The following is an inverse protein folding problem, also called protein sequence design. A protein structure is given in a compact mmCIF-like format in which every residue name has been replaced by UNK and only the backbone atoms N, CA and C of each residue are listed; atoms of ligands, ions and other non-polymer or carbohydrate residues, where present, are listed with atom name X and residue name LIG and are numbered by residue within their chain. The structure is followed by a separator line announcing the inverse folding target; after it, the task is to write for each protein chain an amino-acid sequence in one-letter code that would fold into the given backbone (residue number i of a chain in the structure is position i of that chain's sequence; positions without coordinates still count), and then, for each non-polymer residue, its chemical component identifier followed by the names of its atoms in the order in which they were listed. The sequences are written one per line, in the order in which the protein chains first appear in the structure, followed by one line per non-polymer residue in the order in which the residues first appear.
data_IF_251077402611
#
_entry.id   IF_251077402611
#
_cell.length_a   1.000
_cell.length_b   1.000
_cell.length_c   1.000
_cell.angle_alpha   90.00
_cell.angle_beta   90.00
_cell.angle_gamma   90.00
#
_symmetry.space_group_name_H-M   'P 1'
#
loop_
_entity.id
_entity.type
_entity.pdbx_description
1 polymer ?
#
# COMPACT_ATOMS: atom_id res chain seq x y z
N UNK A 1 -1.85 -0.77 18.85
CA UNK A 1 -2.08 -0.55 17.83
C UNK A 1 -0.68 0.00 16.69
N UNK A 2 -0.52 -0.84 15.70
CA UNK A 2 0.24 -0.82 14.74
C UNK A 2 0.77 1.01 14.13
N UNK A 3 2.11 0.83 14.22
CA UNK A 3 2.09 2.37 13.64
C UNK A 3 2.09 2.60 12.31
N UNK A 4 1.14 3.29 11.06
CA UNK A 4 1.78 3.36 9.84
C UNK A 4 2.44 3.63 9.23
N UNK A 5 3.20 4.98 9.67
CA UNK A 5 4.56 5.20 8.86
C UNK A 5 5.45 4.41 9.17
N UNK A 6 5.64 3.19 9.88
CA UNK A 6 6.43 2.52 10.25
C UNK A 6 6.01 1.62 9.01
N UNK A 7 4.52 1.03 8.96
CA UNK A 7 4.26 -0.20 8.24
C UNK A 7 4.94 0.71 6.55
N UNK A 8 4.76 1.92 6.05
CA UNK A 8 4.85 2.36 5.07
C UNK A 8 6.19 2.14 4.74
N UNK A 9 7.10 2.70 5.46
CA UNK A 9 8.72 2.30 5.51
C UNK A 9 8.97 0.64 5.16
N UNK A 10 8.33 -0.26 6.15
CA UNK A 10 8.30 -1.37 6.03
C UNK A 10 7.99 -2.09 4.82
N UNK A 11 6.79 -1.40 4.05
CA UNK A 11 6.28 -1.90 2.85
C UNK A 11 7.18 -1.73 1.36
N UNK A 12 8.62 -1.02 1.73
CA UNK A 12 9.74 -0.88 1.03
C UNK A 12 10.34 -2.21 0.54
N UNK A 13 10.38 -2.84 1.64
CA UNK A 13 11.03 -4.72 1.42
C UNK A 13 10.20 -5.23 0.46
N UNK A 14 8.97 -4.90 -0.01
CA UNK A 14 8.12 -5.62 -1.12
C UNK A 14 8.82 -5.56 -2.40
N UNK A 15 9.25 -4.61 -3.18
CA UNK A 15 10.07 -4.63 -3.87
C UNK A 15 8.90 -3.73 -4.93
N UNK A 16 8.85 -4.16 -6.62
CA UNK A 16 7.67 -3.27 -7.00
C UNK A 16 6.81 -3.63 -6.83
N UNK A 17 5.64 -2.52 -6.38
CA UNK A 17 4.64 -2.26 -6.71
C UNK A 17 3.53 -1.79 -7.58
N UNK A 18 2.48 -2.21 -7.86
CA UNK A 18 1.15 -1.45 -8.33
C UNK A 18 0.56 -0.90 -7.44
N UNK A 19 0.24 0.78 -7.72
CA UNK A 19 0.14 1.30 -6.35
C UNK A 19 -1.37 2.21 -7.48
N UNK A 20 -2.65 2.09 -6.88
CA UNK A 20 -4.27 1.93 -7.37
C UNK A 20 -4.72 2.98 -6.55
N UNK A 21 -4.80 4.01 -6.82
CA UNK A 21 -5.98 5.23 -6.54
C UNK A 21 -6.71 5.12 -6.96
N UNK A 22 -8.20 5.04 -6.48
CA UNK A 22 -9.56 5.12 -6.96
C UNK A 22 -10.24 6.83 -6.90
N UNK A 23 -10.59 6.76 -7.85
CA UNK A 23 -11.56 8.04 -7.99
C UNK A 23 -13.50 7.37 -8.36
N UNK A 24 -14.00 8.76 -8.11
CA UNK A 24 -15.49 8.35 -8.77
C UNK A 24 -15.87 7.82 -9.95
N UNK A 25 -14.93 8.19 -10.80
CA UNK A 25 -15.12 8.02 -12.46
C UNK A 25 -13.61 7.60 -12.91
N UNK A 26 -12.35 7.43 -12.28
CA UNK A 26 -11.01 7.04 -12.75
C UNK A 26 -10.33 6.32 -11.92
N UNK A 27 -9.56 5.00 -12.38
CA UNK A 27 -8.58 4.74 -12.09
C UNK A 27 -7.35 5.32 -12.45
N UNK A 28 -6.33 5.62 -11.90
CA UNK A 28 -5.03 5.56 -12.13
C UNK A 28 -3.73 4.23 -11.45
N UNK A 29 -3.27 3.38 -12.46
CA UNK A 29 -2.42 2.19 -11.59
C UNK A 29 -0.79 2.72 -12.18
N UNK A 30 0.11 2.94 -11.04
CA UNK A 30 1.02 3.45 -11.74
C UNK A 30 2.37 2.03 -10.95
N UNK A 31 3.12 1.65 -12.14
CA UNK A 31 4.38 0.28 -11.44
C UNK A 31 5.44 1.12 -11.07
N UNK A 32 5.54 1.00 -9.37
CA UNK A 32 6.94 1.50 -9.01
C UNK A 32 6.93 0.66 -7.19
N UNK A 33 8.13 1.34 -6.42
CA UNK A 33 8.35 0.54 -5.21
C UNK A 33 7.59 1.74 -4.21
N UNK A 34 7.60 1.70 -3.26
CA UNK A 34 7.66 2.89 -2.49
C UNK A 34 8.79 2.45 -1.29
N UNK A 35 9.40 4.11 -1.60
CA UNK A 35 10.56 4.27 -0.79
C UNK A 35 11.12 5.49 -0.96
N UNK A 36 12.08 6.02 -0.11
CA UNK A 36 12.43 7.43 -0.18
C UNK A 36 11.31 8.64 0.64
N UNK A 37 10.56 7.88 1.02
CA UNK A 37 8.98 8.30 1.98
C UNK A 37 9.60 9.63 2.64
N UNK A 38 8.81 10.67 2.68
CA UNK A 38 8.75 12.09 3.57
C UNK A 38 7.69 12.23 3.74
N UNK A 39 7.43 12.76 4.61
CA UNK A 39 6.60 13.28 5.52
C UNK A 39 6.33 14.69 5.89
N UNK A 40 5.29 14.87 6.01
CA UNK A 40 4.61 16.40 6.25
C UNK A 40 3.24 16.67 6.83
N UNK A 41 3.35 17.17 7.85
CA UNK A 41 2.26 18.09 8.16
C UNK A 41 1.15 19.05 7.71
N UNK A 42 0.17 19.17 7.25
CA UNK A 42 -0.61 20.13 6.43
C UNK A 42 -1.86 20.00 6.77
N UNK A 43 -2.05 21.76 6.44
CA UNK A 43 -4.05 21.72 7.73
C UNK A 43 -5.16 20.47 7.31
N UNK A 44 -4.85 19.90 6.57
CA UNK A 44 -5.59 18.50 5.37
C UNK A 44 -5.12 17.20 6.28
N UNK A 45 -4.37 17.44 7.18
CA UNK A 45 -3.50 16.25 7.88
C UNK A 45 -2.21 15.25 7.88
N UNK A 46 -2.05 14.76 7.89
CA UNK A 46 0.00 14.16 8.20
C UNK A 46 0.09 13.44 7.34
N UNK A 47 0.91 13.77 6.44
CA UNK A 47 1.07 12.89 4.95
C UNK A 47 2.22 12.22 4.91
N UNK A 48 2.14 10.76 4.35
CA UNK A 48 3.55 10.04 3.51
C UNK A 48 3.12 10.53 1.69
N UNK A 49 4.63 10.83 1.85
CA UNK A 49 4.88 11.11 0.06
C UNK A 49 5.86 10.66 -0.61
N UNK A 50 5.80 10.84 -1.57
CA UNK A 50 7.26 9.94 -2.37
C UNK A 50 7.09 10.54 -3.84
N UNK A 51 8.61 11.54 -3.99
CA UNK A 51 8.39 11.59 -5.18
C UNK A 51 9.37 10.86 -6.49
N UNK A 52 8.63 10.04 -7.42
CA UNK A 52 9.66 9.32 -8.54
C UNK A 52 9.68 10.20 -9.93
N UNK A 53 10.27 9.51 -10.66
CA UNK A 53 10.83 10.04 -11.96
C UNK A 53 9.67 10.43 -12.77
N UNK A 54 8.25 9.69 -13.29
CA UNK A 54 6.92 9.72 -13.66
C UNK A 54 5.82 9.82 -13.03
N UNK A 55 6.07 9.75 -11.39
CA UNK A 55 4.96 10.02 -10.67
C UNK A 55 5.33 10.85 -9.08
N UNK A 56 4.16 11.25 -8.69
CA UNK A 56 4.18 11.63 -7.15
C UNK A 56 3.00 10.93 -6.53
N UNK A 57 3.20 10.73 -4.77
CA UNK A 57 2.57 10.17 -4.00
C UNK A 57 2.52 10.60 -3.44
N UNK A 58 1.28 10.77 -2.53
CA UNK A 58 0.66 11.07 -1.40
C UNK A 58 -0.54 10.29 -1.12
N UNK A 59 0.02 10.05 0.45
CA UNK A 59 -1.08 9.82 1.09
C UNK A 59 -1.60 10.25 2.61
N UNK A 60 -2.65 10.70 2.96
CA UNK A 60 -3.27 11.05 3.72
C UNK A 60 -3.26 10.24 4.96
N UNK A 61 -2.26 10.20 6.04
CA UNK A 61 -2.20 8.70 6.92
C UNK A 61 -3.36 8.98 7.78
N UNK A 62 -4.16 10.06 8.01
CA UNK A 62 -5.03 10.25 9.37
C UNK A 62 -6.41 9.52 8.71
N UNK A 63 -6.58 9.82 7.16
CA UNK A 63 -7.66 9.30 6.53
C UNK A 63 -7.66 7.71 6.48
N UNK A 64 -6.66 6.76 7.09
CA UNK A 64 -6.70 5.52 6.51
C UNK A 64 -7.01 4.71 8.17
N UNK A 65 -8.20 3.99 8.25
CA UNK A 65 -8.93 3.84 9.33
C UNK A 65 -8.64 2.04 9.47
N UNK A 66 -8.38 1.56 8.45
CA UNK A 66 -7.95 -0.05 8.53
C UNK A 66 -6.58 -0.04 7.73
N UNK A 67 -6.07 -1.22 7.61
CA UNK A 67 -5.01 -2.07 6.43
C UNK A 67 -5.39 -3.50 6.50
N UNK A 68 -6.09 -3.72 4.86
CA UNK A 68 -6.22 -5.40 4.94
C UNK A 68 -5.08 -6.15 4.35
N UNK A 69 -4.62 -7.15 4.28
CA UNK A 69 -4.14 -8.21 3.23
C UNK A 69 -5.10 -8.88 2.67
N UNK A 70 -4.74 -9.05 1.52
CA UNK A 70 -5.95 -9.68 0.57
C UNK A 70 -4.94 -10.46 -0.67
N UNK A 71 -5.57 -11.73 -0.94
CA UNK A 71 -5.42 -12.33 -1.83
C UNK A 71 -6.05 -12.54 -2.45
N UNK A 72 -6.11 -12.35 -4.07
CA UNK A 72 -7.37 -12.10 -5.06
C UNK A 72 -6.64 -13.50 -6.07
N UNK A 73 -7.84 -13.89 -7.32
CA UNK A 73 -7.56 -14.31 -8.40
C UNK A 73 -7.18 -12.96 -9.29
N UNK A 74 -6.51 -13.21 -10.42
CA UNK A 74 -6.62 -12.30 -11.59
C UNK A 74 -7.54 -12.44 -12.30
N UNK A 75 -8.23 -11.64 -13.19
CA UNK A 75 -9.64 -11.64 -14.00
C UNK A 75 -8.72 -12.57 -15.20
N UNK A 76 -7.42 -12.40 -15.35
CA UNK A 76 -7.29 -13.35 -16.73
C UNK A 76 -5.73 -13.31 -16.52
N UNK A 77 -5.19 -14.88 -16.73
CA UNK A 77 -4.25 -15.68 -16.51
C UNK A 77 -4.38 -16.82 -15.37
N UNK A 78 -5.09 -16.35 -14.48
CA UNK A 78 -5.38 -17.78 -13.25
C UNK A 78 -4.35 -17.88 -12.14
N UNK A 79 -4.17 -16.39 -11.96
CA UNK A 79 -2.72 -16.53 -11.11
C UNK A 79 -3.19 -15.47 -9.41
N UNK A 80 -2.35 -15.97 -8.32
CA UNK A 80 -3.09 -15.32 -7.28
C UNK A 80 -2.03 -13.77 -7.25
N UNK A 81 -3.17 -13.03 -6.53
CA UNK A 81 -2.55 -11.48 -6.77
C UNK A 81 -2.43 -11.13 -5.17
N UNK A 82 -1.51 -10.37 -4.52
CA UNK A 82 -1.28 -10.08 -3.44
C UNK A 82 -1.45 -8.64 -3.32
N UNK A 83 -1.89 -8.62 -2.52
CA UNK A 83 -2.59 -6.79 -2.37
C UNK A 83 -2.79 -6.55 -0.56
N UNK A 84 -2.39 -5.16 -0.61
CA UNK A 84 -2.44 -4.37 0.93
C UNK A 84 -3.41 -3.20 0.46
N UNK A 85 -4.89 -3.16 1.11
CA UNK A 85 -5.57 -2.42 0.91
C UNK A 85 -5.80 -1.06 2.10
N UNK A 86 -5.89 0.06 2.20
CA UNK A 86 -5.73 1.28 2.96
C UNK A 86 -7.12 1.82 2.73
N UNK A 87 -7.70 1.58 3.89
CA UNK A 87 -9.06 1.62 3.93
C UNK A 87 -9.71 2.99 4.28
N UNK A 88 -10.33 3.36 4.25
CA UNK A 88 -11.10 4.99 4.58
C UNK A 88 -12.27 4.57 5.69
N UNK A 89 -12.64 5.73 6.36
CA UNK A 89 -13.61 5.64 6.96
C UNK A 89 -15.16 5.29 6.50
N UNK A 90 -15.53 5.32 5.19
CA UNK A 90 -16.59 4.52 4.85
C UNK A 90 -15.87 3.28 4.21
N UNK A 91 -14.92 2.65 4.66
CA UNK A 91 -14.75 1.05 4.14
C UNK A 91 -14.36 0.89 2.68
N UNK A 92 -14.06 1.78 1.95
CA UNK A 92 -13.52 2.09 0.81
C UNK A 92 -11.83 2.28 0.50
N UNK A 93 -11.48 1.73 -0.37
CA UNK A 93 -9.76 1.68 -0.66
C UNK A 93 -9.72 2.85 -1.01
N UNK A 94 -8.87 3.37 -0.16
CA UNK A 94 -8.20 5.20 -0.50
C UNK A 94 -6.86 4.50 -0.98
N UNK A 95 -6.47 3.61 -1.12
CA UNK A 95 -4.96 2.91 -1.45
C UNK A 95 -5.13 1.84 -1.66
N UNK A 96 -4.79 1.33 -2.74
CA UNK A 96 -4.41 0.07 -2.88
C UNK A 96 -2.92 -0.25 -3.77
N UNK A 97 -2.19 -1.42 -2.78
CA UNK A 97 -0.69 -1.98 -2.89
C UNK A 97 -0.89 -3.14 -3.57
N UNK A 98 -0.73 -3.74 -4.67
CA UNK A 98 -0.26 -4.82 -5.23
C UNK A 98 0.79 -5.27 -5.30
N UNK A 99 1.21 -6.81 -5.41
CA UNK A 99 2.72 -7.34 -5.87
C UNK A 99 2.78 -6.82 -7.00
N UNK A 100 3.75 -6.32 -7.52
CA UNK A 100 3.96 -6.16 -8.79
C UNK A 100 4.33 -7.65 -9.99
N UNK A 101 3.57 -8.43 -10.35
CA UNK A 101 4.36 -9.04 -11.66
C UNK A 101 5.24 -9.09 -12.44
N UNK A 102 6.26 -9.95 -13.22
CA UNK A 102 6.16 -9.53 -14.36
C UNK A 102 5.57 -10.30 -15.49
N UNK A 103 5.89 -11.92 -15.88
CA UNK A 103 4.75 -12.86 -16.08
C UNK A 103 3.60 -12.60 -15.51
N UNK A 104 2.68 -13.60 -16.05
CA UNK A 104 1.37 -13.75 -14.56
C UNK A 104 1.78 -14.93 -14.23
N UNK A 105 1.08 -14.24 -12.79
CA UNK A 105 1.90 -15.25 -11.49
C UNK A 105 3.62 -15.21 -11.08
N UNK A 106 4.69 -14.69 -12.31
CA UNK A 106 5.86 -14.29 -11.90
C UNK A 106 5.95 -13.03 -10.67
N UNK A 107 6.45 -13.38 -9.69
CA UNK A 107 7.12 -11.69 -8.98
C UNK A 107 8.27 -12.05 -8.41
N UNK A 108 8.76 -11.18 -8.30
CA UNK A 108 10.24 -10.81 -8.18
C UNK A 108 10.81 -11.86 -7.00
N UNK A 109 12.00 -12.09 -6.54
CA UNK A 109 12.70 -13.42 -5.57
C UNK A 109 12.08 -12.71 -4.25
N UNK A 110 12.03 -13.84 -3.15
CA UNK A 110 11.60 -13.36 -2.40
C UNK A 110 10.11 -12.11 -2.04
N UNK A 111 9.81 -11.63 -3.00
CA UNK A 111 8.41 -10.59 -2.58
C UNK A 111 7.45 -10.91 -2.31
N UNK A 112 6.87 -12.27 -2.43
CA UNK A 112 5.49 -12.88 -1.57
C UNK A 112 6.20 -12.92 -0.30
N UNK A 113 7.20 -13.93 0.21
CA UNK A 113 7.51 -14.49 1.71
C UNK A 113 7.40 -12.94 1.97
N UNK A 114 8.05 -11.71 1.67
CA UNK A 114 8.03 -10.68 2.16
C UNK A 114 6.58 -10.01 2.69
N UNK A 115 5.69 -10.43 1.99
CA UNK A 115 4.03 -9.83 1.91
C UNK A 115 3.58 -10.99 3.30
N UNK A 116 3.87 -12.16 3.40
CA UNK A 116 3.07 -13.01 4.62
C UNK A 116 4.18 -12.60 5.71
N UNK A 117 5.89 -12.15 6.10
CA UNK A 117 6.30 -12.17 6.95
C UNK A 117 5.38 -10.30 7.18
N UNK A 118 5.07 -9.17 6.48
CA UNK A 118 4.21 -7.87 6.88
C UNK A 118 3.00 -8.36 7.59
N UNK A 119 2.21 -9.65 6.60
CA UNK A 119 0.91 -9.93 6.96
C UNK A 119 1.13 -10.35 8.60
N UNK A 120 1.97 -10.80 8.95
CA UNK A 120 2.11 -11.91 10.06
C UNK A 120 2.80 -10.77 11.27
N UNK A 121 3.59 -10.03 10.80
CA UNK A 121 3.59 -9.11 11.79
C UNK A 121 2.81 -8.14 12.35
N UNK A 122 1.68 -7.39 11.32
CA UNK A 122 1.03 -6.74 11.77
C UNK A 122 -0.14 -6.97 11.72
N UNK A 123 -0.73 -8.23 11.34
CA UNK A 123 -2.09 -8.93 11.06
C UNK A 123 -3.08 -8.74 9.64
N UNK A 124 -3.11 -9.79 9.63
CA UNK A 124 -4.52 -9.96 7.95
C UNK A 124 -5.82 -8.28 8.26
N UNK A 125 -6.00 -8.29 9.29
CA UNK A 125 -6.61 -6.97 9.45
C UNK A 125 -6.14 -6.59 10.14
N UNK A 126 -5.60 -4.91 10.21
CA UNK A 126 -5.09 -4.27 11.55
C UNK A 126 -5.47 -2.99 11.41
N UNK A 127 -5.79 -1.96 12.63
CA UNK A 127 -6.50 -0.54 12.33
C UNK A 127 -4.93 0.27 13.02
N UNK A 128 -4.73 1.13 12.61
CA UNK A 128 -3.52 1.99 12.80
C UNK A 128 -3.42 2.93 13.89
N UNK A 129 -2.41 2.92 14.76
CA UNK A 129 -2.41 4.36 16.09
C UNK A 129 -2.20 5.48 15.25
N UNK A 130 -2.83 6.29 16.30
CA UNK A 130 -2.92 7.47 16.08
C UNK A 130 -2.07 8.12 15.62
N UNK A 131 -2.14 9.02 14.15
CA UNK A 131 -0.36 9.05 14.19
C UNK A 131 -0.23 10.90 14.73
N UNK A 132 0.77 10.67 16.20
CA UNK A 132 1.38 11.22 17.09
C UNK A 132 1.61 12.84 16.65
N UNK A 133 2.97 12.39 15.80
CA UNK A 133 4.18 13.27 15.11
C UNK A 133 4.36 12.53 13.57
N UNK A 134 4.76 13.46 12.84
CA UNK A 134 5.86 12.55 11.65
C UNK A 134 7.29 13.52 11.71
#
# INVERSE_FOLDING_TARGET
MPNLKEFLEACENLGTLRLIVTSSAAVLEVRGSIHKLFYAELPKGKYANMHAEIFEFHLNMDKIKQVKFETGEAKRGNFTTYAIRFLDEQNDAALSAFLQWGKPGEYEPGQVEKWHELKEKYGEVWEPAPVETI
#
